data_IF_244464855542
#
_entry.id   IF_244464855542
#
_cell.length_a   1.000
_cell.length_b   1.000
_cell.length_c   1.000
_cell.angle_alpha   90.00
_cell.angle_beta   90.00
_cell.angle_gamma   90.00
#
_symmetry.space_group_name_H-M   'P 1'
#
loop_
_entity.id
_entity.type
_entity.pdbx_description
1 polymer ?
#
# COMPACT_ATOMS: atom_id res chain seq x y z
N UNK A 1 1.26 27.67 -2.39
CA UNK A 1 0.23 27.53 -3.19
C UNK A 1 0.52 25.53 -3.67
N UNK A 2 1.72 25.43 -4.02
CA UNK A 2 2.52 24.20 -4.31
C UNK A 2 2.78 23.02 -3.06
N UNK A 3 3.32 23.37 -1.42
CA UNK A 3 3.08 22.93 -0.46
C UNK A 3 1.91 22.14 0.33
N UNK A 4 1.06 23.24 -0.18
CA UNK A 4 -0.55 23.22 0.39
C UNK A 4 -0.89 22.11 -0.50
N UNK A 5 -0.91 21.95 -1.85
CA UNK A 5 -1.35 21.11 -3.19
C UNK A 5 -0.73 19.69 -2.27
N UNK A 6 0.94 19.96 -1.97
CA UNK A 6 1.43 18.50 -1.67
C UNK A 6 0.73 18.04 -0.07
N UNK A 7 0.38 18.76 0.40
CA UNK A 7 0.09 18.40 1.66
C UNK A 7 -1.10 17.49 1.75
N UNK A 8 -2.20 17.85 0.83
CA UNK A 8 -3.83 17.20 0.26
C UNK A 8 -3.24 15.64 -0.19
N UNK A 9 -2.33 15.87 -1.17
CA UNK A 9 -2.10 15.09 -2.06
C UNK A 9 -1.36 13.54 -0.85
N UNK A 10 -0.82 14.13 0.68
CA UNK A 10 0.07 13.66 1.03
C UNK A 10 -1.18 13.12 2.16
N UNK A 11 -1.86 13.53 2.45
CA UNK A 11 -3.32 13.40 3.29
C UNK A 11 -4.03 12.55 2.83
N UNK A 12 -4.54 12.35 1.46
CA UNK A 12 -5.16 11.03 0.68
C UNK A 12 -4.19 10.24 0.31
N UNK A 13 -3.22 10.09 0.24
CA UNK A 13 -2.13 8.59 -0.18
C UNK A 13 -2.62 8.23 1.34
N UNK A 14 -2.56 8.82 2.50
CA UNK A 14 -2.17 8.40 3.88
C UNK A 14 -3.65 7.76 3.90
N UNK A 15 -4.92 8.30 3.78
CA UNK A 15 -6.19 7.89 3.49
C UNK A 15 -6.41 6.27 2.88
N UNK A 16 -5.36 6.52 1.68
CA UNK A 16 -6.00 5.64 0.92
C UNK A 16 -4.49 3.92 1.26
N UNK A 17 -3.60 4.56 1.88
CA UNK A 17 -3.11 3.21 2.97
C UNK A 17 -3.34 2.54 3.75
N UNK A 18 -4.27 2.86 4.77
CA UNK A 18 -4.86 2.67 5.95
C UNK A 18 -6.17 1.66 5.26
N UNK A 19 -7.17 1.86 4.11
CA UNK A 19 -7.91 1.28 2.96
C UNK A 19 -7.33 0.40 2.73
N UNK A 20 -6.22 0.32 1.40
CA UNK A 20 -5.18 -0.63 1.01
C UNK A 20 -4.92 -1.43 1.88
N UNK A 21 -4.32 -1.09 3.56
CA UNK A 21 -3.91 -2.50 4.26
C UNK A 21 -5.11 -3.35 4.98
N UNK A 22 -6.15 -2.22 5.28
CA UNK A 22 -7.46 -3.01 5.71
C UNK A 22 -7.76 -4.26 4.59
N UNK A 23 -7.93 -3.87 3.06
CA UNK A 23 -8.13 -4.74 2.41
C UNK A 23 -7.19 -5.96 2.59
N UNK A 24 -5.60 -5.57 3.03
CA UNK A 24 -4.47 -7.12 3.28
C UNK A 24 -5.81 -8.03 4.16
N UNK A 25 -6.51 -9.55 4.01
CA UNK A 25 -6.53 -10.21 3.99
C UNK A 25 -6.11 -11.06 5.74
N UNK A 26 -6.20 -10.67 7.08
CA UNK A 26 -5.43 -10.87 7.96
C UNK A 26 -4.79 -12.70 7.93
N UNK A 27 -4.79 -13.83 7.51
CA UNK A 27 -5.15 -14.80 7.07
C UNK A 27 -4.05 -15.70 6.25
N UNK A 28 -3.39 -15.52 5.60
CA UNK A 28 -2.21 -15.77 4.77
C UNK A 28 -1.43 -15.66 4.51
N UNK A 29 -0.42 -15.04 5.50
CA UNK A 29 1.29 -14.95 5.54
C UNK A 29 2.14 -15.95 6.41
N UNK A 30 1.09 -17.01 6.83
CA UNK A 30 1.79 -17.79 8.15
C UNK A 30 2.01 -19.12 7.42
N UNK A 31 2.14 -20.29 8.13
CA UNK A 31 2.60 -21.44 7.78
C UNK A 31 1.49 -22.16 6.74
N UNK A 32 0.26 -21.67 6.72
CA UNK A 32 -0.70 -21.78 5.86
C UNK A 32 -0.49 -21.51 4.28
N UNK A 33 0.60 -20.73 4.02
CA UNK A 33 0.66 -20.58 2.72
C UNK A 33 1.96 -21.05 2.11
N UNK A 34 3.25 -21.97 2.98
CA UNK A 34 3.65 -23.30 2.91
C UNK A 34 2.93 -24.52 2.54
N UNK A 35 1.97 -24.53 3.09
CA UNK A 35 0.86 -26.18 3.47
C UNK A 35 -0.12 -25.81 2.09
N UNK A 36 -0.45 -24.88 1.17
CA UNK A 36 -1.43 -24.15 -0.02
C UNK A 36 -0.65 -24.45 -1.18
N UNK A 37 0.46 -25.67 -1.32
CA UNK A 37 1.36 -26.17 -2.21
C UNK A 37 0.65 -27.05 -2.86
N UNK A 38 -0.35 -27.55 -2.47
CA UNK A 38 -1.36 -28.85 -3.11
C UNK A 38 -2.72 -27.86 -3.55
N UNK A 39 -2.97 -27.14 -3.63
CA UNK A 39 -4.25 -26.57 -4.09
C UNK A 39 -4.40 -25.61 -5.62
N UNK A 40 -4.86 -26.27 -6.43
CA UNK A 40 -5.62 -25.82 -7.72
C UNK A 40 -6.54 -25.18 -7.26
N UNK A 41 -6.81 -23.86 -6.27
CA UNK A 41 -7.99 -22.87 -6.36
C UNK A 41 -7.94 -21.55 -6.95
N UNK A 42 -8.23 -21.09 -7.76
CA UNK A 42 -8.43 -19.68 -8.51
C UNK A 42 -7.40 -19.11 -8.28
N UNK A 43 -6.92 -19.20 -9.54
CA UNK A 43 -5.68 -17.94 -9.93
C UNK A 43 -6.07 -16.57 -10.20
N UNK A 44 -7.22 -16.31 -10.38
CA UNK A 44 -7.97 -14.48 -10.44
C UNK A 44 -8.01 -13.87 -8.51
N UNK A 45 -7.64 -14.50 -8.01
CA UNK A 45 -7.74 -14.29 -6.48
C UNK A 45 -6.52 -13.98 -5.78
N UNK A 46 -5.35 -14.68 -6.04
CA UNK A 46 -3.94 -14.46 -6.18
C UNK A 46 -2.88 -13.51 -6.73
N UNK A 47 -3.88 -13.31 -8.15
CA UNK A 47 -3.19 -12.11 -8.74
C UNK A 47 -4.13 -10.75 -8.47
N UNK A 48 -5.54 -10.95 -7.65
CA UNK A 48 -5.77 -9.34 -7.24
C UNK A 48 -5.23 -9.47 -6.11
N UNK A 49 -4.37 -10.47 -4.76
CA UNK A 49 -3.66 -9.70 -4.01
C UNK A 49 -2.12 -9.26 -4.43
N UNK A 50 -1.72 -10.07 -5.26
CA UNK A 50 -0.46 -9.38 -5.99
C UNK A 50 -0.65 -7.59 -6.31
N UNK A 51 -1.57 -7.65 -7.30
CA UNK A 51 -2.00 -6.35 -7.38
C UNK A 51 -1.97 -5.42 -5.84
N UNK A 52 -2.83 -5.97 -5.01
CA UNK A 52 -3.46 -4.64 -4.22
C UNK A 52 -1.42 -4.76 -2.92
N UNK A 53 -0.60 -5.85 -3.01
CA UNK A 53 0.19 -5.65 -2.61
C UNK A 53 1.21 -5.00 -3.50
N UNK A 54 1.65 -4.50 -4.67
CA UNK A 54 2.53 -3.51 -5.34
C UNK A 54 1.82 -2.32 -5.40
N UNK A 55 0.22 -2.33 -5.11
CA UNK A 55 -0.48 -0.90 -5.21
C UNK A 55 -0.22 -0.15 -3.70
N UNK A 56 -0.45 -1.12 -2.61
CA UNK A 56 0.20 -1.00 -0.90
C UNK A 56 1.60 -0.10 -0.82
N UNK A 57 2.97 -1.08 -1.53
CA UNK A 57 3.70 -0.79 -1.76
C UNK A 57 3.89 0.62 -2.58
N UNK A 58 3.86 1.05 -3.39
CA UNK A 58 3.59 2.15 -4.46
C UNK A 58 3.26 3.10 -3.75
N UNK A 59 1.76 3.21 -3.09
CA UNK A 59 1.33 3.85 -1.80
C UNK A 59 2.29 4.25 -0.81
N UNK A 60 3.30 3.18 -0.27
CA UNK A 60 3.56 3.32 0.74
C UNK A 60 5.12 4.62 0.82
N UNK A 61 5.90 3.92 -0.48
CA UNK A 61 6.73 4.75 -1.21
C UNK A 61 6.53 6.08 -1.71
N UNK A 62 5.20 6.31 -1.84
CA UNK A 62 4.73 7.73 -2.36
C UNK A 62 4.80 8.71 -0.86
N UNK A 63 3.96 8.04 0.26
CA UNK A 63 3.24 8.51 1.63
C UNK A 63 4.45 8.91 2.07
N UNK A 64 5.61 7.92 2.44
CA UNK A 64 7.21 8.48 2.79
C UNK A 64 7.75 9.41 2.41
N UNK A 65 8.03 9.35 0.44
CA UNK A 65 8.51 10.08 -0.08
C UNK A 65 8.00 11.89 0.53
N UNK A 66 7.28 11.68 -0.16
CA UNK A 66 6.17 12.71 0.72
C UNK A 66 5.98 13.12 1.94
N UNK A 67 6.24 12.88 2.79
CA UNK A 67 6.25 13.20 4.52
C UNK A 67 7.85 13.48 4.54
N UNK A 68 9.11 13.09 4.06
CA UNK A 68 10.36 13.06 3.98
C UNK A 68 10.04 14.89 3.03
N UNK A 69 10.05 14.97 1.76
CA UNK A 69 9.80 16.28 0.97
C UNK A 69 9.43 17.28 1.63
N UNK A 70 7.99 17.55 2.40
CA UNK A 70 7.17 18.29 2.85
C UNK A 70 8.08 18.50 4.67
N UNK A 71 8.47 17.63 5.15
CA UNK A 71 9.35 18.04 6.47
C UNK A 71 10.48 18.09 6.50
N UNK A 72 11.22 17.87 5.11
CA UNK A 72 13.10 19.01 4.85
C UNK A 72 12.78 20.25 4.59
N UNK A 73 11.66 21.06 4.43
CA UNK A 73 11.85 22.43 4.23
C UNK A 73 12.47 22.69 2.78
N UNK A 74 12.71 21.93 2.27
CA UNK A 74 12.68 21.94 0.98
C UNK A 74 12.24 23.02 0.37
N UNK A 75 10.93 22.66 -0.13
CA UNK A 75 9.85 23.84 -0.63
C UNK A 75 9.73 24.93 -0.51
N UNK A 76 10.25 25.52 0.53
CA UNK A 76 9.97 26.75 1.76
C UNK A 76 10.37 28.19 0.96
#
# INVERSE_FOLDING_TARGET
>A
MLQTTLSYVWSASGIILIISVLLHSPKGDGMGGIASSGGSMFTSARSAEATLNRITWTLLITFLGLAVILSGGWLS
#
